data_IF_659836984914
#
_entry.id   IF_659836984914
#
_cell.length_a   1.000
_cell.length_b   1.000
_cell.length_c   1.000
_cell.angle_alpha   90.00
_cell.angle_beta   90.00
_cell.angle_gamma   90.00
#
_symmetry.space_group_name_H-M   'P 1'
#
loop_
_entity.id
_entity.type
_entity.pdbx_description
1 polymer ?
#
# COMPACT_ATOMS: atom_id res chain seq x y z
N UNK A 1 -4.09 -13.64 19.87
CA UNK A 1 -3.01 -14.14 21.12
C UNK A 1 -2.93 -15.07 21.28
N UNK A 2 -4.10 -16.44 21.76
CA UNK A 2 -3.24 -17.71 21.82
C UNK A 2 -2.19 -18.27 20.84
N UNK A 3 -2.32 -18.32 19.55
CA UNK A 3 -1.32 -18.19 18.92
C UNK A 3 0.09 -18.16 19.17
N UNK A 4 0.43 -16.76 19.96
CA UNK A 4 1.84 -16.25 20.08
C UNK A 4 1.90 -16.77 21.71
N UNK A 5 1.03 -16.91 22.55
CA UNK A 5 1.04 -17.60 23.77
C UNK A 5 1.59 -19.48 23.67
N UNK A 6 1.18 -20.15 22.72
CA UNK A 6 1.53 -21.10 22.16
C UNK A 6 2.80 -21.70 22.00
N UNK A 7 3.64 -20.29 20.80
CA UNK A 7 4.65 -20.17 20.44
C UNK A 7 5.78 -19.97 21.42
N UNK A 8 5.72 -19.03 22.44
CA UNK A 8 6.60 -18.55 23.04
C UNK A 8 6.79 -20.04 24.59
N UNK A 9 6.09 -20.80 24.49
CA UNK A 9 5.77 -22.06 25.98
C UNK A 9 6.89 -22.55 26.32
N UNK A 10 7.88 -22.71 24.74
CA UNK A 10 8.93 -23.78 25.62
C UNK A 10 10.43 -23.00 26.14
N UNK A 11 10.07 -21.59 26.03
CA UNK A 11 11.24 -20.46 26.27
C UNK A 11 10.71 -20.21 27.59
N UNK A 12 11.30 -20.17 28.71
CA UNK A 12 11.21 -19.89 30.30
C UNK A 12 11.14 -18.36 30.38
N UNK A 13 11.71 -17.90 29.69
CA UNK A 13 12.01 -16.55 30.13
C UNK A 13 10.36 -15.50 29.70
N UNK A 14 10.14 -15.81 28.24
CA UNK A 14 9.00 -15.42 27.77
C UNK A 14 7.54 -16.15 28.27
N UNK A 15 7.34 -17.39 28.55
CA UNK A 15 6.36 -18.22 28.73
C UNK A 15 6.49 -17.36 30.02
N UNK A 16 7.18 -16.94 31.38
CA UNK A 16 7.04 -16.47 32.26
C UNK A 16 6.30 -15.00 32.53
N UNK A 17 6.02 -14.48 31.30
CA UNK A 17 5.44 -12.80 31.08
C UNK A 17 4.41 -13.50 29.95
N UNK A 18 3.88 -14.29 29.49
CA UNK A 18 3.10 -14.86 28.32
C UNK A 18 2.13 -13.76 28.70
N UNK A 19 0.85 -14.07 29.76
CA UNK A 19 0.10 -13.37 30.32
C UNK A 19 0.30 -11.55 29.75
N UNK A 20 0.78 -10.67 29.47
CA UNK A 20 1.25 -9.96 28.96
C UNK A 20 1.45 -9.89 27.63
N UNK A 21 0.98 -10.60 27.12
CA UNK A 21 0.68 -10.28 25.39
C UNK A 21 -0.68 -10.04 25.31
N UNK A 22 -0.58 -9.08 24.73
CA UNK A 22 -2.00 -8.39 24.56
C UNK A 22 -2.64 -7.68 25.66
N UNK A 23 -1.85 -7.20 26.75
CA UNK A 23 -2.40 -6.64 27.95
C UNK A 23 -2.87 -5.33 27.82
N UNK A 24 -3.87 -4.75 28.29
CA UNK A 24 -4.52 -3.21 28.23
C UNK A 24 -5.17 -3.37 26.54
N UNK A 25 -4.49 -4.11 25.48
CA UNK A 25 -4.84 -3.89 24.27
C UNK A 25 -6.86 -4.57 24.31
N UNK A 26 -7.25 -3.55 23.09
CA UNK A 26 -8.46 -4.50 22.37
C UNK A 26 -7.80 -4.50 20.86
N UNK A 27 -8.78 -5.38 20.27
CA UNK A 27 -8.56 -5.76 19.14
C UNK A 27 -7.99 -5.12 18.38
N UNK A 28 -8.91 -3.69 18.14
CA UNK A 28 -8.82 -2.90 17.31
C UNK A 28 -7.32 -1.61 17.23
N UNK A 29 -6.49 -2.21 18.63
CA UNK A 29 -5.40 -1.34 18.76
C UNK A 29 -4.21 -2.26 17.82
N UNK A 30 -4.52 -3.29 17.24
CA UNK A 30 -3.93 -4.72 16.72
C UNK A 30 -4.22 -4.14 15.43
N UNK A 31 -5.36 -4.19 14.93
CA UNK A 31 -6.56 -4.23 13.54
C UNK A 31 -6.05 -2.96 13.28
N UNK A 32 -6.01 -2.13 13.70
CA UNK A 32 -5.58 -0.86 13.08
C UNK A 32 -4.40 -0.62 12.59
N UNK A 33 -3.60 -0.96 13.37
CA UNK A 33 -1.97 -1.10 13.23
C UNK A 33 -1.43 -1.83 11.64
N UNK A 34 -2.10 -3.14 12.19
CA UNK A 34 -1.85 -3.90 10.68
C UNK A 34 -2.34 -3.54 9.64
N UNK A 35 -3.51 -2.84 9.84
CA UNK A 35 -4.17 -2.57 8.77
C UNK A 35 -3.13 -0.94 7.62
N UNK A 36 -2.77 -0.52 8.91
CA UNK A 36 -2.14 0.44 8.35
C UNK A 36 -0.50 0.45 7.99
N UNK A 37 -0.19 -0.64 8.64
CA UNK A 37 0.84 -1.19 7.92
C UNK A 37 1.05 -1.73 6.66
N UNK A 38 -0.16 -2.40 6.22
CA UNK A 38 -0.43 -3.05 5.28
C UNK A 38 -0.76 -2.35 3.90
N UNK A 39 -1.72 -0.88 4.43
CA UNK A 39 -1.75 0.29 3.12
C UNK A 39 -0.47 0.89 3.06
N UNK A 40 0.91 1.27 4.03
CA UNK A 40 1.72 1.85 3.74
C UNK A 40 2.33 0.83 3.02
N UNK A 41 2.97 -0.13 3.26
CA UNK A 41 3.33 -1.49 2.39
C UNK A 41 2.92 -1.55 0.69
N UNK A 42 2.01 -1.90 0.67
CA UNK A 42 0.94 -1.56 -0.71
C UNK A 42 0.98 -0.43 -1.49
N UNK A 43 0.97 1.09 -0.86
CA UNK A 43 1.52 2.31 -1.27
C UNK A 43 2.69 1.91 -1.84
N UNK A 44 3.66 1.91 -1.02
CA UNK A 44 4.75 2.14 -1.33
C UNK A 44 5.76 1.61 -2.05
N UNK A 45 5.53 -0.06 -2.29
CA UNK A 45 5.93 -1.06 -3.03
C UNK A 45 5.32 -1.70 -3.85
N UNK A 46 4.23 -1.62 -4.31
CA UNK A 46 3.26 -1.77 -5.59
C UNK A 46 2.61 -0.53 -6.05
N UNK A 47 1.89 0.08 -5.02
CA UNK A 47 0.75 1.63 -6.09
C UNK A 47 1.55 2.13 -6.60
N UNK A 48 2.37 2.81 -5.78
CA UNK A 48 3.40 4.18 -6.46
C UNK A 48 4.16 3.54 -7.99
N UNK A 49 4.98 2.20 -7.40
CA UNK A 49 5.93 2.27 -8.84
C UNK A 49 5.04 1.83 -9.75
N UNK A 50 3.92 1.23 -10.19
CA UNK A 50 3.15 1.41 -11.39
C UNK A 50 2.40 2.75 -11.07
N UNK A 51 2.03 3.39 -10.66
CA UNK A 51 1.36 4.88 -11.18
C UNK A 51 2.99 5.21 -11.77
N UNK A 52 3.79 4.99 -10.83
CA UNK A 52 5.19 5.72 -12.02
C UNK A 52 5.59 4.79 -13.29
N UNK A 53 5.70 4.04 -13.71
CA UNK A 53 5.45 3.37 -14.99
C UNK A 53 4.43 4.36 -15.89
N UNK A 54 3.36 4.06 -15.25
CA UNK A 54 2.32 4.56 -15.99
C UNK A 54 2.85 6.37 -16.10
N UNK A 55 3.24 7.06 -15.83
CA UNK A 55 3.31 8.55 -15.44
C UNK A 55 4.41 8.52 -17.21
N UNK A 56 5.85 7.55 -16.68
CA UNK A 56 6.60 7.57 -17.26
C UNK A 56 6.14 7.18 -19.03
N UNK A 57 5.28 6.10 -19.18
CA UNK A 57 4.45 5.35 -20.34
C UNK A 57 4.03 6.78 -20.92
N UNK A 58 3.22 7.58 -20.27
CA UNK A 58 2.17 8.87 -20.80
C UNK A 58 3.59 9.82 -21.35
N UNK A 59 4.31 9.91 -20.14
CA UNK A 59 5.45 11.01 -20.85
C UNK A 59 6.20 10.86 -21.96
N UNK A 60 6.22 9.50 -22.24
CA UNK A 60 7.45 9.21 -23.48
C UNK A 60 6.17 9.15 -25.04
N UNK A 61 5.05 8.77 -24.54
CA UNK A 61 3.68 8.81 -25.89
C UNK A 61 3.93 10.32 -26.16
N UNK A 62 3.91 11.45 -24.84
CA UNK A 62 3.80 12.65 -25.17
C UNK A 62 4.97 13.37 -25.68
N UNK A 63 6.32 13.19 -25.14
CA UNK A 63 7.53 12.91 -25.92
C UNK A 63 7.48 12.75 -27.42
N UNK A 64 7.20 11.68 -27.48
CA UNK A 64 6.67 11.04 -29.28
C UNK A 64 6.21 11.62 -30.25
N UNK A 65 5.03 12.15 -29.57
CA UNK A 65 3.58 12.60 -30.69
C UNK A 65 3.91 14.23 -30.80
N UNK A 66 5.09 14.48 -29.85
CA UNK A 66 4.97 15.99 -29.69
C UNK A 66 4.71 17.25 -30.70
N UNK A 67 5.04 16.40 -32.52
CA UNK A 67 4.96 17.60 -33.38
C UNK A 67 4.07 16.75 -34.02
N UNK A 68 3.24 15.55 -33.61
CA UNK A 68 2.09 15.35 -34.92
C UNK A 68 0.66 15.98 -34.52
N UNK A 69 0.26 16.82 -35.55
CA UNK A 69 -0.61 17.39 -35.16
C UNK A 69 -2.05 16.88 -34.82
N UNK A 70 -3.46 17.42 -34.14
CA UNK A 70 -4.12 16.32 -34.31
C UNK A 70 -5.13 17.55 -33.80
N UNK A 71 -6.79 17.44 -34.66
CA UNK A 71 -7.69 18.18 -34.25
C UNK A 71 -8.33 18.26 -33.04
N UNK A 72 -8.66 19.07 -32.25
CA UNK A 72 -8.88 18.85 -31.07
C UNK A 72 -10.59 18.73 -31.58
N UNK A 73 -11.09 17.87 -30.18
CA UNK A 73 -12.77 17.77 -30.24
C UNK A 73 -13.15 18.36 -29.11
N UNK A 74 -14.19 19.16 -28.59
CA UNK A 74 -14.85 19.79 -27.81
C UNK A 74 -16.11 19.74 -27.74
N UNK A 75 -16.86 18.65 -26.73
CA UNK A 75 -18.43 18.20 -26.88
C UNK A 75 -18.60 17.68 -28.47
N UNK A 76 -17.59 17.32 -28.46
CA UNK A 76 -17.80 15.96 -29.99
C UNK A 76 -17.21 17.15 -31.48
N UNK A 77 -17.31 18.66 -31.44
CA UNK A 77 -17.00 19.01 -32.72
C UNK A 77 -15.71 19.43 -32.70
N UNK A 78 -15.18 19.81 -33.72
CA UNK A 78 -13.69 20.47 -34.34
C UNK A 78 -13.23 21.31 -33.42
N UNK A 79 -12.14 21.80 -32.95
CA UNK A 79 -11.64 22.82 -32.47
C UNK A 79 -10.30 23.03 -32.39
N UNK A 80 -9.49 24.26 -31.96
CA UNK A 80 -8.59 24.77 -32.46
C UNK A 80 -7.55 24.33 -31.17
#
# INVERSE_FOLDING_TARGET
EYFLKEKVADNCELNAINEFIHFACTSEDINNLSHALMCNAARETVILPYVDQLIDAITDLARKYRTVPMMARTHGQPAS
#
